data_IF_615284161674
#
_entry.id   IF_615284161674
#
_cell.length_a   1.000
_cell.length_b   1.000
_cell.length_c   1.000
_cell.angle_alpha   90.00
_cell.angle_beta   90.00
_cell.angle_gamma   90.00
#
_symmetry.space_group_name_H-M   'P 1'
#
loop_
_entity.id
_entity.type
_entity.pdbx_description
1 polymer ?
#
# COMPACT_ATOMS: atom_id res chain seq x y z
N UNK A 1 -34.76 -1.73 -42.76
CA UNK A 1 -33.57 -3.39 -41.72
C UNK A 1 -33.07 -1.85 -41.24
N UNK A 2 -33.23 -1.28 -40.46
CA UNK A 2 -32.12 -0.09 -40.46
C UNK A 2 -32.72 0.48 -38.55
N UNK A 3 -33.33 0.46 -38.00
CA UNK A 3 -33.61 0.50 -36.64
C UNK A 3 -33.54 -0.23 -35.60
N UNK A 4 -32.91 -1.38 -35.90
CA UNK A 4 -32.94 -2.19 -34.92
C UNK A 4 -31.10 -2.11 -34.14
N UNK A 5 -30.17 -1.25 -34.92
CA UNK A 5 -29.12 -1.09 -34.42
C UNK A 5 -28.69 0.01 -33.70
N UNK A 6 -29.33 1.01 -33.81
CA UNK A 6 -29.41 1.77 -32.72
C UNK A 6 -29.64 1.42 -31.26
N UNK A 7 -30.38 0.93 -30.69
CA UNK A 7 -30.45 0.50 -29.16
C UNK A 7 -29.59 -0.13 -28.88
N UNK A 8 -28.49 -0.63 -28.86
CA UNK A 8 -27.16 -1.82 -28.78
C UNK A 8 -26.21 -0.97 -28.49
N UNK A 9 -25.99 0.41 -28.99
CA UNK A 9 -24.85 1.31 -28.89
C UNK A 9 -24.97 2.28 -27.69
N UNK A 10 -26.38 2.32 -27.54
CA UNK A 10 -26.66 3.21 -26.13
C UNK A 10 -26.74 2.72 -24.92
N UNK A 11 -26.71 0.78 -24.72
CA UNK A 11 -26.54 0.47 -23.68
C UNK A 11 -25.31 -0.67 -22.76
N UNK A 12 -23.77 0.25 -23.80
CA UNK A 12 -22.76 -0.09 -23.13
C UNK A 12 -21.95 1.22 -22.56
N UNK A 13 -22.67 1.57 -21.97
CA UNK A 13 -22.07 3.28 -21.19
C UNK A 13 -22.87 3.19 -20.33
N UNK A 14 -23.60 2.58 -19.57
CA UNK A 14 -23.93 2.82 -18.01
C UNK A 14 -23.89 1.42 -17.27
N UNK A 15 -22.56 1.05 -16.85
CA UNK A 15 -22.43 -0.24 -15.86
C UNK A 15 -21.27 0.46 -15.41
N UNK A 16 -20.70 1.48 -14.99
CA UNK A 16 -19.64 1.93 -13.91
C UNK A 16 -21.13 2.47 -12.49
N UNK A 17 -20.37 2.11 -11.45
CA UNK A 17 -21.46 2.37 -10.08
C UNK A 17 -21.44 3.77 -9.83
N UNK A 18 -22.74 4.21 -10.03
CA UNK A 18 -22.93 5.83 -9.48
C UNK A 18 -23.95 5.39 -8.44
N UNK A 19 -23.71 6.17 -7.38
CA UNK A 19 -24.89 6.25 -6.24
C UNK A 19 -26.19 6.40 -6.68
N UNK A 20 -27.04 5.73 -6.16
CA UNK A 20 -28.76 5.86 -6.29
C UNK A 20 -29.21 6.92 -6.04
N UNK A 21 -28.80 8.27 -5.02
CA UNK A 21 -29.25 9.39 -5.29
C UNK A 21 -29.15 10.19 -6.49
N UNK A 22 -28.55 10.02 -7.28
CA UNK A 22 -28.68 10.71 -8.51
C UNK A 22 -29.88 10.29 -9.58
N UNK A 23 -30.02 8.70 -9.78
CA UNK A 23 -31.63 8.78 -10.49
C UNK A 23 -32.90 9.14 -9.69
N UNK A 24 -32.68 9.41 -7.94
CA UNK A 24 -33.80 9.77 -7.35
C UNK A 24 -34.08 11.62 -7.99
N UNK A 25 -33.02 11.89 -8.04
CA UNK A 25 -32.63 13.34 -8.50
C UNK A 25 -33.29 13.78 -9.83
N UNK A 26 -33.34 13.08 -10.40
CA UNK A 26 -33.55 13.49 -12.14
C UNK A 26 -35.03 12.43 -12.10
N UNK A 27 -35.52 11.71 -11.49
CA UNK A 27 -36.61 11.49 -11.49
C UNK A 27 -37.63 12.36 -10.59
N UNK A 28 -37.24 13.10 -9.56
CA UNK A 28 -38.09 13.93 -8.81
C UNK A 28 -37.88 15.37 -9.92
N UNK A 29 -36.68 15.00 -10.43
CA UNK A 29 -36.98 16.89 -11.36
C UNK A 29 -38.24 16.73 -12.39
N UNK A 30 -37.55 15.72 -13.47
CA UNK A 30 -39.21 14.70 -14.12
C UNK A 30 -40.10 14.70 -13.50
N UNK A 31 -40.69 14.67 -12.25
CA UNK A 31 -42.01 14.79 -11.71
C UNK A 31 -42.30 15.86 -11.55
N UNK A 32 -41.27 17.08 -11.28
CA UNK A 32 -41.74 18.43 -10.51
C UNK A 32 -42.23 19.32 -12.05
N UNK A 33 -41.60 18.68 -13.12
CA UNK A 33 -41.81 19.31 -14.57
C UNK A 33 -42.55 18.80 -15.14
N UNK A 34 -43.51 18.04 -14.98
CA UNK A 34 -44.88 17.75 -15.30
C UNK A 34 -45.91 18.06 -14.57
N UNK A 35 -45.72 18.98 -13.23
CA UNK A 35 -47.14 19.41 -12.60
C UNK A 35 -47.23 20.94 -13.62
N UNK A 36 -48.99 20.63 -13.74
CA UNK A 36 -49.83 21.77 -14.26
C UNK A 36 -49.18 23.37 -13.88
N UNK A 37 -48.77 24.32 -13.91
CA UNK A 37 -49.19 25.52 -13.19
C UNK A 37 -50.73 26.22 -12.94
N UNK A 38 -51.01 25.43 -11.78
CA UNK A 38 -52.22 25.60 -11.19
C UNK A 38 -51.99 27.06 -10.57
N UNK A 39 -52.67 27.91 -10.83
CA UNK A 39 -52.78 29.23 -10.46
C UNK A 39 -53.70 29.31 -8.99
N UNK A 40 -53.07 29.71 -8.07
CA UNK A 40 -53.80 30.12 -6.71
C UNK A 40 -55.28 30.11 -6.77
N UNK A 41 -55.56 29.80 -5.68
CA UNK A 41 -56.94 30.16 -5.40
C UNK A 41 -57.03 29.84 -3.76
N UNK A 42 -57.91 31.11 -3.36
CA UNK A 42 -58.01 31.54 -1.55
C UNK A 42 -58.27 30.43 -0.56
N UNK A 43 -58.15 30.45 0.73
CA UNK A 43 -58.01 29.33 1.38
C UNK A 43 -59.47 28.91 2.03
N UNK A 44 -59.76 27.55 1.47
CA UNK A 44 -60.84 26.94 1.94
C UNK A 44 -61.08 25.87 1.19
N UNK A 45 -60.00 24.85 1.14
CA UNK A 45 -60.05 23.42 1.13
C UNK A 45 -59.17 22.33 1.61
N UNK A 46 -59.49 21.79 2.86
CA UNK A 46 -58.89 21.61 3.68
C UNK A 46 -58.73 19.95 3.44
N UNK A 47 -59.62 19.81 1.76
CA UNK A 47 -59.76 18.05 1.79
C UNK A 47 -58.37 17.51 0.33
N UNK A 48 -57.55 18.70 -0.33
CA UNK A 48 -56.24 18.35 -1.04
C UNK A 48 -55.32 17.66 -0.36
N UNK A 49 -54.61 18.30 0.38
CA UNK A 49 -53.69 17.97 1.15
C UNK A 49 -53.71 16.86 2.09
N UNK A 50 -54.59 16.14 2.52
CA UNK A 50 -54.98 15.15 3.67
C UNK A 50 -54.50 13.84 2.04
N UNK A 51 -54.52 14.13 1.08
CA UNK A 51 -54.93 13.00 -0.42
C UNK A 51 -53.19 12.94 -0.32
N UNK A 52 -52.44 13.87 -0.26
CA UNK A 52 -51.21 14.14 -0.81
C UNK A 52 -50.60 13.17 0.62
N UNK A 53 -50.27 13.96 1.71
CA UNK A 53 -50.13 13.33 2.59
C UNK A 53 -50.34 11.73 2.99
N UNK A 54 -51.45 10.92 2.61
CA UNK A 54 -52.11 9.59 2.70
C UNK A 54 -51.18 8.74 1.58
N UNK A 55 -50.72 9.65 0.43
CA UNK A 55 -50.13 8.94 -0.69
C UNK A 55 -48.81 8.76 -0.63
N UNK A 56 -48.35 9.92 0.15
CA UNK A 56 -46.53 9.67 0.90
C UNK A 56 -46.40 8.87 2.01
N UNK A 57 -47.35 9.05 2.70
CA UNK A 57 -47.47 7.93 3.94
C UNK A 57 -47.61 6.39 3.14
N UNK A 58 -48.29 6.36 2.24
CA UNK A 58 -48.77 4.65 2.01
C UNK A 58 -47.05 4.49 1.12
N UNK A 59 -46.63 5.29 0.21
CA UNK A 59 -45.62 5.23 -0.20
C UNK A 59 -44.09 4.96 0.59
N UNK A 60 -43.95 5.65 2.04
CA UNK A 60 -43.23 5.57 2.98
C UNK A 60 -43.47 4.23 3.31
N UNK A 61 -44.19 3.70 3.75
CA UNK A 61 -44.79 2.40 4.33
C UNK A 61 -44.14 1.50 3.34
N UNK A 62 -44.88 1.83 2.46
CA UNK A 62 -44.49 0.19 0.99
C UNK A 62 -42.99 0.30 1.03
N UNK A 63 -42.18 1.60 1.31
CA UNK A 63 -40.58 1.59 1.19
C UNK A 63 -39.76 1.03 2.62
N UNK A 64 -40.49 1.19 3.79
CA UNK A 64 -40.50 0.55 4.82
C UNK A 64 -40.27 -0.63 4.80
N UNK A 65 -41.76 -1.38 4.88
CA UNK A 65 -41.72 -2.70 4.90
C UNK A 65 -41.71 -3.36 3.51
N UNK A 66 -41.08 -3.06 2.43
CA UNK A 66 -40.37 -3.23 1.44
C UNK A 66 -38.78 -3.40 1.48
N UNK A 67 -38.01 -2.55 2.57
CA UNK A 67 -37.08 -2.49 3.16
C UNK A 67 -36.88 -3.59 4.22
N UNK A 68 -38.14 -3.85 5.05
CA UNK A 68 -37.81 -4.88 6.12
C UNK A 68 -38.06 -6.35 5.09
N UNK A 69 -38.37 -6.40 4.41
CA UNK A 69 -38.27 -7.82 3.50
C UNK A 69 -37.17 -8.05 2.91
N UNK A 70 -36.81 -7.09 2.58
CA UNK A 70 -35.15 -7.49 1.43
C UNK A 70 -34.14 -7.53 2.63
N UNK A 71 -34.63 -7.05 3.68
CA UNK A 71 -33.59 -6.97 5.49
C UNK A 71 -33.78 -8.67 5.40
N UNK A 72 -34.77 -9.37 5.51
CA UNK A 72 -35.04 -10.76 5.78
C UNK A 72 -34.49 -11.61 4.70
N UNK A 73 -34.41 -11.85 3.64
CA UNK A 73 -33.36 -12.25 2.66
C UNK A 73 -32.30 -11.65 2.57
N UNK A 74 -31.76 -10.66 3.05
CA UNK A 74 -30.39 -10.25 3.37
C UNK A 74 -29.77 -11.14 4.72
N UNK A 75 -30.52 -11.47 5.68
CA UNK A 75 -30.38 -12.11 6.62
C UNK A 75 -30.02 -13.57 6.32
N UNK A 76 -30.88 -13.75 5.02
CA UNK A 76 -30.59 -15.38 4.55
C UNK A 76 -28.74 -15.66 4.19
N UNK A 77 -28.36 -14.32 3.62
CA UNK A 77 -27.18 -14.55 2.93
C UNK A 77 -25.90 -13.24 4.06
N UNK A 78 -26.70 -12.81 4.60
CA UNK A 78 -25.29 -12.15 6.22
C UNK A 78 -25.90 -13.24 7.31
N UNK A 79 -26.36 -14.22 7.39
CA UNK A 79 -26.64 -15.15 8.76
C UNK A 79 -25.40 -15.79 8.92
N UNK A 80 -24.40 -15.45 8.50
CA UNK A 80 -22.86 -15.96 9.57
C UNK A 80 -22.75 -14.81 10.49
N UNK A 81 -23.91 -14.63 11.69
CA UNK A 81 -23.31 -14.02 12.42
C UNK A 81 -22.65 -14.46 13.67
N UNK A 82 -21.44 -14.00 13.86
CA UNK A 82 -20.42 -14.73 14.64
C UNK A 82 -21.25 -14.49 16.10
N UNK A 83 -21.86 -16.04 16.44
CA UNK A 83 -21.74 -15.85 17.64
C UNK A 83 -20.18 -15.97 18.69
N UNK A 84 -19.98 -14.73 19.33
CA UNK A 84 -19.00 -14.93 20.60
C UNK A 84 -19.79 -15.59 21.45
N UNK A 85 -19.18 -17.19 21.35
CA UNK A 85 -19.28 -18.27 21.79
C UNK A 85 -17.84 -18.45 21.86
N UNK A 86 -16.69 -18.47 23.13
CA UNK A 86 -15.91 -19.04 23.29
C UNK A 86 -15.96 -20.34 22.56
N UNK A 87 -14.90 -20.30 21.47
CA UNK A 87 -15.07 -21.54 20.96
C UNK A 87 -13.29 -21.28 20.62
N UNK A 88 -12.36 -21.88 21.54
CA UNK A 88 -11.05 -22.56 21.47
C UNK A 88 -11.05 -23.30 20.32
N UNK A 89 -10.97 -22.83 19.09
CA UNK A 89 -10.41 -23.41 17.89
C UNK A 89 -9.01 -23.41 18.37
N UNK A 90 -8.75 -24.87 19.41
CA UNK A 90 -7.49 -25.55 19.01
C UNK A 90 -7.05 -25.58 17.47
N UNK A 91 -6.22 -24.17 16.88
CA UNK A 91 -5.42 -24.26 15.91
C UNK A 91 -4.32 -25.63 16.58
N UNK A 92 -4.74 -26.74 15.96
CA UNK A 92 -3.85 -28.02 15.93
C UNK A 92 -2.56 -27.26 15.26
N UNK A 93 -1.72 -27.50 16.03
CA UNK A 93 0.10 -26.45 15.93
C UNK A 93 0.43 -26.75 14.22
N UNK A 94 0.43 -26.14 13.40
CA UNK A 94 1.36 -26.23 12.28
C UNK A 94 2.42 -25.44 12.27
N UNK A 95 3.17 -26.38 13.07
CA UNK A 95 4.97 -25.92 13.27
C UNK A 95 5.58 -25.47 11.81
N UNK A 96 6.15 -23.94 11.32
CA UNK A 96 6.24 -23.88 10.19
C UNK A 96 7.75 -24.01 10.60
N UNK A 97 8.02 -25.60 10.40
CA UNK A 97 9.43 -26.04 10.76
C UNK A 97 10.17 -25.62 9.53
N UNK A 98 11.32 -24.73 10.67
CA UNK A 98 12.60 -24.92 9.76
C UNK A 98 13.49 -25.99 9.80
N UNK A 99 13.49 -26.58 8.76
CA UNK A 99 14.45 -28.01 8.95
C UNK A 99 15.97 -28.06 9.17
N UNK A 100 16.21 -28.09 10.15
CA UNK A 100 17.83 -28.29 10.83
C UNK A 100 18.06 -29.56 11.17
N UNK A 101 18.71 -30.46 10.43
CA UNK A 101 19.14 -31.77 10.38
C UNK A 101 19.53 -32.52 12.01
N UNK A 102 18.46 -33.43 11.94
CA UNK A 102 18.90 -34.03 13.03
C UNK A 102 18.33 -35.81 13.26
N UNK A 103 18.96 -37.09 13.33
CA UNK A 103 18.76 -38.47 12.96
C UNK A 103 18.16 -38.76 14.07
N UNK A 104 17.51 -39.65 14.21
CA UNK A 104 17.06 -41.13 15.48
C UNK A 104 15.84 -42.13 15.22
N UNK A 105 16.80 -42.74 14.66
CA UNK A 105 16.40 -44.37 14.63
C UNK A 105 14.77 -44.84 15.60
N UNK A 106 13.69 -45.72 14.56
CA UNK A 106 13.03 -46.63 14.91
C UNK A 106 13.43 -48.15 15.89
N UNK A 107 12.90 -48.72 16.56
CA UNK A 107 12.09 -50.11 15.46
C UNK A 107 10.61 -50.44 16.32
N UNK A 108 9.88 -51.53 15.13
CA UNK A 108 8.52 -51.63 14.99
C UNK A 108 8.61 -52.71 16.55
N UNK A 109 7.07 -52.70 16.73
CA UNK A 109 6.55 -54.81 16.76
C UNK A 109 4.64 -54.18 16.38
N UNK A 110 4.70 -55.19 15.20
CA UNK A 110 3.41 -56.02 14.98
C UNK A 110 3.15 -56.81 16.42
N UNK A 111 2.22 -57.65 16.94
CA UNK A 111 0.64 -58.33 16.15
C UNK A 111 -0.20 -58.68 17.04
N UNK A 112 -1.81 -58.88 16.92
CA UNK A 112 -2.89 -59.83 16.77
C UNK A 112 -4.09 -59.61 16.01
N UNK A 113 -4.52 -60.94 15.99
CA UNK A 113 -5.47 -61.40 14.27
C UNK A 113 -6.45 -61.83 15.12
N UNK A 114 -8.10 -61.52 13.58
CA UNK A 114 -8.84 -61.98 13.57
C UNK A 114 -10.29 -62.22 14.74
N UNK A 115 -11.78 -61.33 14.60
CA UNK A 115 -12.41 -61.89 13.83
C UNK A 115 -13.74 -61.52 13.71
N UNK A 116 -14.24 -61.93 12.25
CA UNK A 116 -15.92 -61.25 12.27
C UNK A 116 -15.80 -60.45 10.62
N UNK A 117 -15.50 -61.02 9.77
CA UNK A 117 -16.06 -60.74 8.45
C UNK A 117 -17.27 -61.47 8.00
N UNK A 118 -18.70 -60.41 8.56
CA UNK A 118 -19.98 -60.76 7.18
C UNK A 118 -20.85 -60.15 7.96
N UNK A 119 -20.97 -58.95 8.08
CA UNK A 119 -22.33 -57.68 7.64
C UNK A 119 -21.51 -57.51 6.10
N UNK A 120 -21.53 -57.75 5.11
CA UNK A 120 -21.73 -57.25 3.90
C UNK A 120 -23.09 -56.85 3.42
N UNK A 121 -23.63 -56.01 3.71
CA UNK A 121 -24.26 -54.57 3.34
C UNK A 121 -24.90 -53.76 3.01
N UNK A 122 -24.45 -52.58 3.61
CA UNK A 122 -24.68 -50.93 3.46
C UNK A 122 -23.32 -50.29 3.51
N UNK A 123 -22.41 -50.46 3.16
CA UNK A 123 -20.79 -49.23 3.05
C UNK A 123 -20.54 -49.26 1.84
N UNK A 124 -21.06 -48.33 0.68
CA UNK A 124 -20.90 -47.54 -0.50
C UNK A 124 -20.89 -46.43 0.32
N UNK A 125 -20.05 -45.48 0.31
CA UNK A 125 -18.59 -45.01 0.12
C UNK A 125 -18.16 -44.15 1.54
N UNK A 126 -17.18 -45.10 2.31
CA UNK A 126 -16.17 -43.77 2.32
C UNK A 126 -15.10 -44.57 3.34
N UNK A 127 -14.10 -44.67 2.07
CA UNK A 127 -12.87 -44.99 1.89
C UNK A 127 -12.50 -43.56 2.59
N UNK A 128 -12.63 -42.84 3.49
CA UNK A 128 -11.52 -42.19 4.17
C UNK A 128 -10.82 -42.52 4.93
N UNK A 129 -9.92 -42.34 4.19
CA UNK A 129 -8.26 -42.67 4.50
C UNK A 129 -7.91 -41.87 5.36
N UNK A 130 -8.01 -42.92 6.41
CA UNK A 130 -6.60 -42.34 7.67
C UNK A 130 -5.38 -41.88 7.59
N UNK A 131 -4.87 -41.87 6.22
CA UNK A 131 -3.83 -41.70 6.08
C UNK A 131 -3.52 -40.14 5.91
N UNK A 132 -4.55 -39.31 5.74
CA UNK A 132 -5.12 -37.86 5.73
C UNK A 132 -4.62 -36.91 6.67
N UNK A 133 -3.88 -37.22 8.18
CA UNK A 133 -3.63 -36.01 9.00
C UNK A 133 -3.17 -35.54 8.83
N UNK A 134 -3.18 -34.15 8.94
CA UNK A 134 -2.35 -33.03 9.18
C UNK A 134 -1.65 -32.57 8.16
N UNK A 135 -1.81 -31.86 7.23
CA UNK A 135 -1.10 -30.92 6.27
C UNK A 135 -1.75 -29.89 6.03
N UNK A 136 -0.90 -29.01 6.09
CA UNK A 136 -0.96 -27.75 6.23
C UNK A 136 -1.53 -27.04 5.05
N UNK A 137 -2.55 -27.07 4.73
CA UNK A 137 -3.03 -25.96 3.39
C UNK A 137 -3.19 -24.58 3.11
N UNK A 138 -2.88 -23.92 2.35
CA UNK A 138 -3.27 -22.72 2.55
C UNK A 138 -5.33 -22.63 2.18
N UNK A 139 -5.66 -21.49 3.21
CA UNK A 139 -6.85 -21.36 3.63
C UNK A 139 -7.77 -21.28 2.49
N UNK A 140 -8.48 -21.65 2.40
CA UNK A 140 -9.90 -21.80 1.01
C UNK A 140 -9.30 -22.61 0.37
N UNK A 141 -8.17 -23.27 0.07
CA UNK A 141 -7.78 -24.43 -0.90
C UNK A 141 -8.09 -25.74 -0.31
N UNK A 142 -8.57 -26.43 0.73
CA UNK A 142 -9.22 -27.31 0.96
C UNK A 142 -10.10 -28.48 0.25
N UNK A 143 -10.54 -27.89 -0.99
CA UNK A 143 -10.89 -28.41 -2.10
C UNK A 143 -10.24 -29.21 -3.10
N UNK A 144 -8.79 -28.68 -3.39
CA UNK A 144 -7.90 -28.68 -4.55
C UNK A 144 -7.11 -30.28 -3.93
N UNK A 145 -6.73 -30.61 -4.71
CA UNK A 145 -5.15 -31.93 -4.72
C UNK A 145 -4.60 -30.96 -4.01
N UNK A 146 -4.14 -32.08 -2.96
CA UNK A 146 -2.35 -31.20 -2.84
C UNK A 146 -1.48 -30.39 -3.37
N UNK A 147 -1.40 -31.68 -4.68
CA UNK A 147 -0.10 -31.58 -5.24
C UNK A 147 -0.62 -30.48 -6.87
N UNK A 148 -1.71 -30.07 -6.93
CA UNK A 148 -1.97 -28.64 -7.88
C UNK A 148 -1.75 -27.46 -7.48
N UNK A 149 -1.33 -27.28 -5.96
CA UNK A 149 -1.26 -26.04 -4.92
C UNK A 149 -0.07 -25.27 -4.72
N UNK A 150 -0.10 -24.30 -6.07
CA UNK A 150 1.11 -23.38 -5.86
C UNK A 150 1.35 -22.48 -4.60
N UNK A 151 1.81 -22.58 -4.02
CA UNK A 151 2.09 -21.77 -2.57
C UNK A 151 2.05 -19.86 -2.86
N UNK A 152 3.08 -20.04 -4.12
CA UNK A 152 3.57 -18.36 -4.34
C UNK A 152 3.48 -18.31 -6.04
N UNK A 153 3.39 -17.28 -6.20
CA UNK A 153 3.78 -16.61 -7.73
C UNK A 153 5.24 -15.68 -7.83
N UNK A 154 4.83 -15.24 -8.95
CA UNK A 154 6.35 -14.17 -9.66
C UNK A 154 5.72 -12.79 -10.16
N UNK A 155 6.74 -12.01 -10.53
CA UNK A 155 5.55 -11.01 -11.50
C UNK A 155 6.32 -11.12 -12.68
N UNK A 156 7.03 -12.10 -13.33
CA UNK A 156 7.57 -12.91 -14.62
C UNK A 156 6.39 -12.64 -15.71
N UNK A 157 6.51 -12.18 -16.64
CA UNK A 157 5.42 -11.69 -17.71
C UNK A 157 6.03 -12.58 -18.38
N UNK A 158 4.52 -13.95 -18.63
CA UNK A 158 4.25 -14.88 -19.49
C UNK A 158 4.04 -14.56 -20.65
N UNK A 159 4.70 -15.38 -22.29
CA UNK A 159 3.89 -15.16 -23.71
C UNK A 159 2.32 -15.84 -23.50
N UNK A 160 1.47 -15.20 -24.64
CA UNK A 160 0.15 -15.57 -24.50
C UNK A 160 0.03 -17.18 -24.90
N UNK A 161 1.47 -17.17 -25.79
CA UNK A 161 1.80 -18.80 -26.63
C UNK A 161 3.25 -19.24 -26.94
N UNK A 162 3.64 -20.48 -26.88
CA UNK A 162 4.78 -20.50 -26.82
C UNK A 162 5.41 -21.03 -26.32
N UNK A 163 6.93 -21.37 -26.05
CA UNK A 163 7.67 -21.61 -25.51
C UNK A 163 8.19 -20.57 -23.89
N UNK A 164 8.39 -20.97 -22.93
CA UNK A 164 9.09 -19.48 -22.21
C UNK A 164 10.68 -20.18 -22.26
N UNK A 165 11.48 -19.03 -22.58
CA UNK A 165 11.98 -19.16 -22.84
C UNK A 165 12.67 -18.89 -20.64
N UNK A 166 13.85 -19.47 -20.31
CA UNK A 166 13.95 -20.16 -19.10
C UNK A 166 15.09 -18.89 -18.85
N UNK A 167 14.37 -17.54 -18.48
CA UNK A 167 15.17 -16.04 -18.40
C UNK A 167 16.11 -16.61 -17.05
N UNK A 168 17.19 -16.36 -16.75
CA UNK A 168 17.80 -15.96 -15.29
C UNK A 168 16.80 -15.55 -14.23
N UNK A 169 16.30 -15.95 -13.33
CA UNK A 169 15.65 -15.55 -12.04
C UNK A 169 16.37 -14.19 -11.79
N UNK A 170 15.80 -13.25 -12.39
CA UNK A 170 16.20 -11.18 -11.69
C UNK A 170 15.34 -11.90 -10.44
N UNK A 171 16.86 -12.15 -9.61
CA UNK A 171 16.71 -11.96 -8.23
C UNK A 171 15.88 -10.39 -7.17
N UNK A 172 16.60 -9.28 -8.10
CA UNK A 172 15.72 -8.24 -7.10
C UNK A 172 14.57 -7.55 -7.79
N UNK A 173 13.37 -6.82 -6.94
CA UNK A 173 12.54 -5.86 -7.87
C UNK A 173 13.11 -4.23 -7.55
N UNK A 174 12.63 -3.35 -8.18
CA UNK A 174 12.50 -1.89 -8.15
C UNK A 174 10.81 -1.94 -8.42
N UNK A 175 10.52 -1.30 -7.03
CA UNK A 175 9.02 -0.66 -6.97
C UNK A 175 9.16 0.72 -6.84
N UNK A 176 8.73 1.51 -7.78
CA UNK A 176 9.09 2.96 -7.87
C UNK A 176 7.36 3.96 -8.27
N UNK A 177 7.02 5.06 -7.59
CA UNK A 177 6.08 5.81 -7.62
C UNK A 177 6.15 6.33 -8.95
N UNK A 178 5.71 6.57 -10.03
CA UNK A 178 5.97 7.72 -10.93
C UNK A 178 4.71 8.48 -11.39
N UNK A 179 5.52 9.30 -11.73
CA UNK A 179 4.23 10.55 -12.31
C UNK A 179 4.96 11.42 -14.29
N UNK A 180 4.05 11.90 -14.55
CA UNK A 180 4.82 12.18 -16.09
C UNK A 180 5.52 13.36 -16.17
N UNK A 181 5.36 14.27 -14.95
CA UNK A 181 6.15 15.60 -14.82
C UNK A 181 7.32 15.03 -14.67
N UNK A 182 7.78 13.95 -14.26
CA UNK A 182 9.69 13.73 -13.43
C UNK A 182 9.65 12.23 -14.63
N UNK A 183 9.05 11.88 -15.83
CA UNK A 183 9.60 11.10 -16.69
C UNK A 183 11.18 11.08 -17.29
N UNK A 184 11.88 11.94 -17.08
CA UNK A 184 13.21 12.21 -17.38
C UNK A 184 13.91 11.68 -16.32
N UNK A 185 13.76 11.79 -15.42
CA UNK A 185 14.56 11.36 -14.22
C UNK A 185 14.37 10.01 -14.23
N UNK A 186 13.34 9.28 -14.37
CA UNK A 186 12.92 7.96 -13.97
C UNK A 186 13.42 7.59 -15.02
N UNK A 187 13.41 7.59 -16.35
CA UNK A 187 13.99 7.28 -17.65
C UNK A 187 15.71 6.91 -17.52
N UNK A 188 16.10 7.89 -16.49
CA UNK A 188 17.60 7.61 -16.34
C UNK A 188 17.50 6.98 -15.39
N UNK A 189 17.08 6.52 -14.63
CA UNK A 189 16.42 5.32 -13.01
C UNK A 189 16.55 4.24 -13.65
N UNK A 190 15.51 3.95 -14.54
CA UNK A 190 14.93 2.84 -14.59
C UNK A 190 15.83 1.97 -16.05
N UNK A 191 16.75 2.97 -16.73
CA UNK A 191 17.73 2.22 -17.56
C UNK A 191 18.73 1.82 -16.89
N UNK A 192 19.36 2.35 -16.03
CA UNK A 192 19.92 1.67 -14.76
C UNK A 192 20.14 1.04 -14.44
N UNK A 193 18.71 -0.08 -13.88
CA UNK A 193 18.18 -1.08 -13.12
C UNK A 193 18.39 -1.81 -14.04
N UNK A 194 17.62 -1.76 -15.59
CA UNK A 194 17.56 -3.05 -16.33
C UNK A 194 18.87 -3.46 -16.79
N UNK A 195 20.17 -2.40 -17.14
CA UNK A 195 21.05 -2.91 -16.93
C UNK A 195 21.38 -4.01 -15.78
N UNK A 196 21.10 -4.32 -15.07
CA UNK A 196 21.59 -4.93 -13.92
C UNK A 196 20.42 -5.88 -13.04
N UNK A 197 19.77 -6.56 -14.51
CA UNK A 197 18.38 -7.39 -14.52
C UNK A 197 17.66 -7.44 -13.51
N UNK A 198 17.36 -6.11 -13.01
CA UNK A 198 16.10 -5.52 -12.13
C UNK A 198 15.01 -6.31 -12.79
N UNK A 199 13.93 -6.38 -12.03
CA UNK A 199 12.55 -6.63 -12.83
C UNK A 199 11.82 -5.10 -12.00
N UNK A 200 11.39 -4.76 -13.07
CA UNK A 200 10.38 -3.25 -12.85
C UNK A 200 9.33 -3.15 -12.42
N UNK A 201 8.41 -2.25 -11.66
CA UNK A 201 7.19 -2.16 -11.58
C UNK A 201 6.89 -0.87 -11.11
N UNK A 202 6.36 -0.30 -12.30
CA UNK A 202 6.18 1.11 -12.24
C UNK A 202 4.89 1.42 -11.48
N UNK A 203 4.37 2.40 -10.43
CA UNK A 203 3.20 2.71 -9.80
C UNK A 203 2.55 4.07 -10.34
N UNK A 204 1.75 4.10 -11.17
CA UNK A 204 1.52 5.09 -12.22
C UNK A 204 0.45 5.91 -11.14
N UNK A 205 0.53 6.79 -10.51
CA UNK A 205 -0.21 7.76 -9.25
C UNK A 205 -1.37 8.67 -10.16
N UNK A 206 -0.76 9.24 -11.27
CA UNK A 206 -1.16 10.59 -12.45
C UNK A 206 -2.19 9.45 -13.13
N UNK A 207 -2.60 8.34 -13.36
CA UNK A 207 -3.17 7.75 -14.60
C UNK A 207 -2.17 7.37 -15.92
N UNK A 208 -1.41 8.18 -16.13
CA UNK A 208 -0.60 8.33 -17.52
C UNK A 208 0.29 7.41 -17.61
N UNK A 209 0.00 6.17 -18.43
CA UNK A 209 0.51 5.36 -19.02
C UNK A 209 1.13 5.26 -20.47
N UNK A 210 0.11 5.71 -21.61
CA UNK A 210 0.48 5.69 -22.68
C UNK A 210 1.61 6.33 -23.18
N UNK A 211 1.38 7.77 -22.53
CA UNK A 211 3.10 8.53 -22.31
C UNK A 211 4.19 8.25 -22.33
N UNK A 212 4.95 7.17 -22.06
CA UNK A 212 5.64 6.53 -21.41
C UNK A 212 6.19 5.16 -22.66
N UNK A 213 4.87 4.98 -23.41
CA UNK A 213 5.68 4.04 -24.81
C UNK A 213 6.60 4.32 -25.53
N UNK A 214 7.04 5.87 -25.79
CA UNK A 214 7.89 6.17 -26.54
C UNK A 214 9.41 6.30 -25.97
N UNK A 215 9.27 5.60 -24.70
CA UNK A 215 10.64 4.63 -24.24
C UNK A 215 10.53 3.20 -24.40
N UNK A 216 11.73 2.94 -24.99
CA UNK A 216 11.96 1.33 -25.56
C UNK A 216 12.01 0.19 -24.91
N UNK A 217 12.15 0.91 -23.03
CA UNK A 217 12.16 0.12 -21.80
C UNK A 217 10.65 -0.51 -21.55
N UNK A 218 9.94 0.80 -21.61
CA UNK A 218 8.61 0.84 -21.39
C UNK A 218 7.79 -1.18 -21.35
N UNK A 219 7.96 -1.62 -22.56
CA UNK A 219 7.20 -2.77 -22.78
C UNK A 219 7.92 -3.90 -22.53
N UNK A 220 8.69 -3.74 -21.41
CA UNK A 220 9.88 -4.61 -20.77
C UNK A 220 9.72 -4.86 -19.12
N UNK A 221 8.87 -3.86 -18.52
CA UNK A 221 8.58 -2.98 -17.41
C UNK A 221 6.94 -3.38 -17.59
N UNK A 222 6.89 -3.56 -16.11
CA UNK A 222 4.90 -3.73 -15.13
C UNK A 222 4.77 -2.31 -14.92
N UNK A 223 3.24 -2.10 -15.49
CA UNK A 223 2.74 -0.49 -15.13
C UNK A 223 1.41 -1.32 -14.43
N UNK A 224 1.56 -0.56 -13.01
CA UNK A 224 0.62 -0.13 -12.57
C UNK A 224 -0.47 0.78 -11.97
N UNK A 225 -1.27 1.08 -12.68
CA UNK A 225 -1.95 2.28 -12.41
C UNK A 225 -3.31 2.83 -11.72
N UNK A 226 -3.41 3.60 -10.74
CA UNK A 226 -4.59 3.96 -9.75
C UNK A 226 -4.24 5.00 -9.59
N UNK A 227 -5.07 6.44 -10.00
CA UNK A 227 -5.25 7.49 -9.90
C UNK A 227 -5.52 8.12 -8.32
N UNK A 228 -4.58 9.41 -8.16
CA UNK A 228 -4.18 9.78 -6.78
C UNK A 228 -3.71 8.51 -5.57
N UNK A 229 -3.58 7.28 -6.32
CA UNK A 229 -2.73 6.80 -5.16
C UNK A 229 -1.38 6.81 -4.70
N UNK A 230 -1.21 6.50 -3.58
CA UNK A 230 0.34 6.34 -3.05
C UNK A 230 1.18 5.70 -3.13
N UNK A 231 2.32 5.78 -3.11
CA UNK A 231 3.67 4.84 -2.87
C UNK A 231 2.85 3.51 -2.52
N UNK A 232 2.81 3.67 -0.96
CA UNK A 232 2.67 2.38 0.39
C UNK A 232 0.87 1.97 -0.03
N UNK A 233 0.09 2.72 -1.01
CA UNK A 233 -0.78 2.27 -1.13
C UNK A 233 -0.88 1.10 -2.05
N UNK A 234 -0.19 1.31 -3.36
CA UNK A 234 0.13 0.25 -4.26
C UNK A 234 1.09 -0.98 -4.46
N UNK A 235 2.13 -0.39 -2.87
CA UNK A 235 2.75 -1.52 -2.56
C UNK A 235 2.45 -2.64 -1.55
N UNK A 236 1.26 -2.13 -0.91
CA UNK A 236 0.56 -2.82 0.31
C UNK A 236 -0.38 -4.08 -0.70
N UNK A 237 -0.86 -3.43 -1.94
CA UNK A 237 -2.20 -3.92 -2.57
C UNK A 237 -1.10 -5.08 -4.03
N UNK A 238 -0.10 -4.91 -4.44
CA UNK A 238 0.85 -5.10 -5.36
C UNK A 238 2.00 -5.65 -5.20
N UNK A 239 2.28 -5.77 -4.12
CA UNK A 239 3.51 -6.51 -3.68
C UNK A 239 3.62 -7.00 -2.19
N UNK A 240 2.58 -8.23 -2.35
CA UNK A 240 2.34 -9.27 -1.46
C UNK A 240 3.41 -10.17 -1.17
N UNK A 241 3.35 -10.51 0.29
CA UNK A 241 5.49 -11.32 0.21
C UNK A 241 4.93 -12.47 -0.60
N UNK A 242 3.94 -13.00 -0.83
CA UNK A 242 3.66 -14.65 -1.36
C UNK A 242 3.92 -14.63 -2.44
N UNK A 243 3.56 -13.22 -3.82
CA UNK A 243 3.97 -12.93 -5.33
C UNK A 243 5.61 -12.33 -5.19
N UNK A 244 5.95 -11.76 -4.27
CA UNK A 244 7.44 -11.67 -4.67
C UNK A 244 8.62 -11.51 -3.98
N UNK A 245 8.13 -13.25 -3.05
CA UNK A 245 9.00 -14.37 -2.66
C UNK A 245 9.74 -14.28 -3.65
N UNK A 246 10.21 -14.47 -4.60
CA UNK A 246 11.71 -15.04 -5.48
C UNK A 246 12.26 -13.88 -5.51
N UNK A 247 12.03 -12.72 -5.45
CA UNK A 247 12.88 -11.50 -5.33
C UNK A 247 13.93 -11.26 -4.07
N UNK A 248 14.95 -11.45 -3.47
CA UNK A 248 15.96 -11.32 -3.05
C UNK A 248 15.65 -10.32 -2.16
N UNK A 249 15.80 -8.70 -3.03
CA UNK A 249 15.73 -7.59 -2.45
C UNK A 249 14.52 -6.84 -3.12
N UNK A 250 14.04 -5.75 -2.58
CA UNK A 250 12.92 -5.03 -2.97
C UNK A 250 13.31 -3.58 -2.49
N UNK A 251 13.22 -3.07 -3.57
CA UNK A 251 13.55 -1.44 -3.58
C UNK A 251 12.36 -0.43 -3.68
N UNK A 252 11.84 0.04 -2.69
CA UNK A 252 10.93 0.78 -2.79
C UNK A 252 10.72 2.07 -2.98
N UNK A 253 10.98 2.66 -4.29
CA UNK A 253 11.51 4.35 -4.03
C UNK A 253 10.49 5.35 -4.99
N UNK A 254 10.84 6.55 -4.29
CA UNK A 254 9.76 7.76 -4.82
C UNK A 254 10.63 8.04 -6.24
N UNK A 255 10.20 8.59 -6.98
CA UNK A 255 10.35 9.35 -8.15
C UNK A 255 11.62 10.66 -8.60
N UNK A 256 11.47 10.74 -7.38
CA UNK A 256 12.69 12.15 -7.38
C UNK A 256 13.90 12.12 -6.89
N UNK A 257 14.21 10.81 -7.19
CA UNK A 257 15.48 10.70 -6.57
C UNK A 257 16.88 10.42 -8.49
N UNK A 258 17.85 11.18 -7.88
CA UNK A 258 19.01 10.88 -8.97
C UNK A 258 19.87 10.35 -9.02
N UNK A 259 20.29 8.97 -9.65
CA UNK A 259 20.93 8.08 -9.41
C UNK A 259 22.19 7.91 -10.12
N UNK A 260 23.06 9.19 -10.31
CA UNK A 260 24.41 9.42 -11.31
C UNK A 260 25.43 9.05 -10.32
N UNK A 261 25.69 8.49 -8.97
CA UNK A 261 26.83 8.54 -8.63
C UNK A 261 26.22 6.64 -7.56
N UNK A 262 25.20 5.99 -8.41
CA UNK A 262 25.07 4.98 -7.55
C UNK A 262 24.98 4.06 -8.73
N UNK A 263 25.32 2.45 -7.84
CA UNK A 263 25.61 1.40 -8.73
C UNK A 263 24.81 0.74 -7.74
N UNK A 264 23.91 -0.13 -8.57
CA UNK A 264 23.04 -1.35 -7.80
C UNK A 264 23.81 -2.57 -6.93
N UNK A 265 24.21 -3.16 -8.56
CA UNK A 265 24.90 -4.15 -8.04
C UNK A 265 26.50 -4.27 -6.52
N UNK A 266 27.13 -2.73 -6.38
CA UNK A 266 28.01 -2.56 -5.51
C UNK A 266 27.20 -2.14 -4.32
N UNK A 267 25.83 -1.32 -4.60
CA UNK A 267 25.35 -1.28 -3.58
C UNK A 267 24.64 -2.56 -2.87
N UNK A 268 24.43 -3.68 -3.79
CA UNK A 268 23.86 -5.26 -2.84
C UNK A 268 24.91 -5.87 -2.49
N UNK A 269 25.66 -6.23 -3.18
CA UNK A 269 27.11 -6.56 -2.81
C UNK A 269 27.76 -6.07 -0.93
N UNK A 270 27.56 -4.86 -0.58
CA UNK A 270 27.78 -4.26 0.86
C UNK A 270 26.43 -4.78 1.36
N UNK A 271 24.91 -4.45 1.09
CA UNK A 271 23.99 -5.38 1.76
C UNK A 271 24.15 -6.54 2.35
N UNK A 272 24.78 -7.04 1.23
CA UNK A 272 24.95 -8.64 1.73
C UNK A 272 25.86 -8.53 2.67
N UNK A 273 27.20 -8.18 2.73
CA UNK A 273 28.11 -8.37 2.79
C UNK A 273 27.82 -7.94 4.95
N UNK A 274 27.15 -6.81 4.84
CA UNK A 274 27.15 -5.87 5.70
C UNK A 274 25.71 -6.69 6.46
N UNK A 275 25.19 -7.72 6.23
CA UNK A 275 24.05 -8.69 6.67
C UNK A 275 22.75 -7.52 6.82
N UNK A 276 22.31 -6.40 6.22
CA UNK A 276 21.19 -5.54 6.29
C UNK A 276 20.47 -6.33 5.26
N UNK A 277 19.00 -5.99 6.43
CA UNK A 277 17.91 -6.72 6.22
C UNK A 277 16.95 -5.18 5.69
N UNK A 278 17.05 -4.26 5.95
CA UNK A 278 16.22 -2.62 5.43
C UNK A 278 17.95 -1.88 5.70
N UNK A 279 17.57 -1.06 4.56
CA UNK A 279 18.62 -0.69 3.87
C UNK A 279 18.18 0.71 3.22
N UNK A 280 18.92 1.62 3.04
CA UNK A 280 19.07 2.99 1.89
C UNK A 280 20.55 3.31 1.20
N UNK A 281 20.49 3.47 0.20
CA UNK A 281 21.69 4.60 -0.37
C UNK A 281 22.09 6.00 0.22
N UNK A 282 22.86 6.54 0.39
CA UNK A 282 22.87 7.26 0.84
C UNK A 282 22.79 8.81 0.30
N UNK A 283 22.60 10.09 1.03
CA UNK A 283 22.34 11.22 -0.04
C UNK A 283 23.63 12.27 -0.17
N UNK A 284 23.35 12.36 -0.96
CA UNK A 284 24.50 13.77 -0.94
C UNK A 284 23.81 14.82 -0.66
N UNK A 285 24.69 15.80 0.08
CA UNK A 285 24.64 16.99 1.23
C UNK A 285 24.32 18.08 0.25
N UNK A 286 25.11 17.77 -0.74
CA UNK A 286 25.35 19.26 -1.95
C UNK A 286 24.26 19.25 -2.43
N UNK A 287 23.98 18.06 -3.16
CA UNK A 287 22.92 17.97 -4.50
C UNK A 287 21.29 17.95 -3.56
N UNK A 288 21.17 17.40 -2.45
CA UNK A 288 19.49 16.98 -2.20
C UNK A 288 18.94 18.02 -1.23
N UNK A 289 17.85 18.58 -1.95
CA UNK A 289 16.76 19.47 -1.16
C UNK A 289 16.62 18.83 0.55
N UNK A 290 16.19 18.15 0.14
CA UNK A 290 15.05 17.44 1.61
C UNK A 290 15.94 16.24 1.81
N UNK A 291 16.14 15.96 3.47
CA UNK A 291 17.05 14.99 4.09
C UNK A 291 17.43 15.21 5.44
N UNK A 292 17.28 13.67 6.06
CA UNK A 292 17.17 13.81 7.43
C UNK A 292 19.14 13.47 7.51
N UNK A 293 19.41 13.86 8.95
CA UNK A 293 20.73 13.54 9.29
C UNK A 293 21.65 12.77 9.24
N UNK A 294 20.78 11.29 9.22
CA UNK A 294 21.45 10.44 9.31
C UNK A 294 20.88 9.43 8.04
N UNK A 295 20.41 10.02 7.01
CA UNK A 295 19.97 9.97 5.16
C UNK A 295 21.69 10.49 5.20
N UNK A 296 22.27 11.00 5.52
CA UNK A 296 23.60 11.90 4.65
C UNK A 296 24.47 11.11 4.64
N UNK A 297 25.10 11.22 3.68
CA UNK A 297 26.85 10.69 2.99
C UNK A 297 27.73 11.11 4.04
N UNK A 298 28.61 9.78 4.20
CA UNK A 298 29.52 10.11 4.84
C UNK A 298 31.20 9.94 4.02
N UNK A 299 31.66 10.79 3.40
CA UNK A 299 32.59 10.22 2.46
C UNK A 299 34.04 9.15 2.92
N UNK A 300 34.18 9.42 4.33
CA UNK A 300 35.15 8.23 4.80
C UNK A 300 34.46 6.83 5.39
N UNK A 301 33.24 6.72 5.20
CA UNK A 301 32.53 5.58 5.75
C UNK A 301 32.13 4.47 4.60
N UNK A 302 32.29 3.26 4.72
CA UNK A 302 31.20 2.09 4.05
C UNK A 302 29.91 2.47 3.98
N UNK A 303 29.35 2.12 5.48
CA UNK A 303 27.91 1.90 5.91
C UNK A 303 27.99 2.69 6.65
N UNK A 304 27.20 3.42 7.79
CA UNK A 304 26.31 4.03 8.77
C UNK A 304 25.29 3.62 9.37
N UNK A 305 24.87 3.18 10.62
CA UNK A 305 23.64 2.55 10.77
C UNK A 305 23.02 3.96 12.15
N UNK A 306 23.91 4.83 12.44
CA UNK A 306 23.66 5.47 14.01
C UNK A 306 23.76 7.33 13.29
N UNK A 307 23.28 8.40 13.69
CA UNK A 307 24.14 9.61 13.72
C UNK A 307 24.58 10.13 14.74
N UNK A 308 24.48 10.91 15.33
CA UNK A 308 25.35 12.40 16.70
C UNK A 308 24.94 13.37 16.31
N UNK A 309 23.49 13.73 17.34
CA UNK A 309 23.71 15.14 17.38
C UNK A 309 23.47 15.59 19.37
N UNK A 310 24.48 16.56 19.48
CA UNK A 310 24.81 17.10 20.86
C UNK A 310 23.91 17.73 21.00
N UNK A 311 23.38 18.88 19.85
CA UNK A 311 22.47 19.85 20.33
C UNK A 311 20.99 19.66 20.16
N UNK A 312 20.26 20.35 21.00
CA UNK A 312 18.81 20.36 20.52
C UNK A 312 17.56 19.46 21.65
N UNK A 313 16.57 19.11 21.07
CA UNK A 313 15.48 18.69 22.00
C UNK A 313 15.71 16.78 22.17
N UNK A 314 15.90 16.41 21.57
CA UNK A 314 16.51 15.07 20.93
C UNK A 314 18.01 14.85 20.97
N UNK A 315 18.73 14.03 21.88
CA UNK A 315 20.32 13.64 22.33
C UNK A 315 20.63 12.34 21.24
N UNK A 316 21.18 12.17 19.69
CA UNK A 316 21.58 11.45 19.74
C UNK A 316 23.21 10.46 19.75
N UNK A 317 23.11 9.95 20.82
CA UNK A 317 25.02 9.61 21.52
C UNK A 317 25.25 7.83 21.26
N UNK A 318 25.61 7.41 22.06
CA UNK A 318 26.18 5.95 22.05
C UNK A 318 25.17 5.00 22.85
N UNK A 319 24.34 5.64 23.65
CA UNK A 319 23.22 4.78 24.30
C UNK A 319 21.80 5.00 23.31
N UNK A 320 21.59 5.69 22.19
CA UNK A 320 20.50 5.57 21.89
C UNK A 320 20.00 4.71 20.93
N UNK A 321 19.19 3.72 21.35
CA UNK A 321 18.99 2.71 20.38
C UNK A 321 17.75 2.42 19.70
N UNK A 322 17.60 3.39 19.57
CA UNK A 322 16.49 3.73 18.81
C UNK A 322 15.92 5.04 17.93
N UNK A 323 15.66 4.74 16.97
CA UNK A 323 15.03 5.90 15.55
C UNK A 323 14.43 7.35 16.46
N UNK A 324 15.18 7.94 15.90
CA UNK A 324 16.04 8.39 14.79
C UNK A 324 17.39 8.10 14.46
N UNK A 325 17.72 7.94 15.75
CA UNK A 325 19.37 8.13 15.91
C UNK A 325 19.99 7.02 15.57
N UNK A 326 19.65 5.66 15.50
CA UNK A 326 19.92 4.61 15.15
C UNK A 326 18.85 3.60 14.33
N UNK A 327 19.37 2.42 13.67
CA UNK A 327 18.20 1.86 12.98
C UNK A 327 17.12 2.07 12.46
N UNK A 328 17.51 2.87 11.47
CA UNK A 328 16.28 3.96 10.72
C UNK A 328 16.63 4.33 9.52
N UNK A 329 15.88 4.19 8.67
CA UNK A 329 15.97 4.48 7.10
C UNK A 329 14.87 4.88 6.76
N UNK A 330 15.26 6.55 6.04
CA UNK A 330 13.92 7.42 5.23
C UNK A 330 13.21 6.49 4.33
N UNK A 331 11.87 6.76 4.34
CA UNK A 331 10.52 5.94 3.40
C UNK A 331 10.75 6.35 2.11
N UNK A 332 11.70 7.32 1.09
CA UNK A 332 11.79 7.88 0.38
C UNK A 332 12.60 6.98 -0.48
N UNK A 333 13.57 5.92 -0.14
CA UNK A 333 14.36 5.07 -0.92
C UNK A 333 14.58 3.75 0.27
N UNK A 334 14.18 3.38 0.92
CA UNK A 334 14.00 1.75 1.63
C UNK A 334 14.28 1.15 0.22
N UNK A 335 15.18 0.21 0.68
CA UNK A 335 15.41 -1.40 0.54
C UNK A 335 15.40 -2.32 1.78
N UNK A 336 14.63 -3.38 1.41
CA UNK A 336 14.08 -4.33 1.94
C UNK A 336 14.88 -5.83 1.22
N UNK A 337 15.36 -6.80 2.67
CA UNK A 337 14.84 -7.97 2.03
C UNK A 337 14.22 -8.69 2.07
N UNK A 338 13.81 -10.39 1.83
CA UNK A 338 12.54 -10.54 1.21
C UNK A 338 12.11 -10.62 2.76
N UNK A 339 12.93 -11.38 3.63
CA UNK A 339 12.70 -11.67 5.18
C UNK A 339 11.66 -10.41 5.81
N UNK A 340 12.23 -9.08 5.43
CA UNK A 340 11.97 -7.63 5.99
C UNK A 340 10.88 -7.15 5.52
N UNK A 341 10.74 -7.43 4.38
CA UNK A 341 9.23 -7.68 3.54
C UNK A 341 8.12 -7.51 4.19
N UNK A 342 8.14 -9.13 3.86
CA UNK A 342 7.24 -9.93 4.39
C UNK A 342 6.63 -9.38 5.20
N UNK A 343 7.51 -9.04 6.53
CA UNK A 343 7.14 -8.81 7.93
C UNK A 343 6.75 -7.58 7.81
N UNK A 344 7.21 -6.09 6.77
CA UNK A 344 6.58 -4.94 6.61
C UNK A 344 5.43 -4.96 5.96
N UNK A 345 5.21 -5.55 5.32
CA UNK A 345 3.65 -5.63 4.29
C UNK A 345 2.93 -6.47 5.33
N UNK A 346 2.62 -6.93 6.16
CA UNK A 346 1.94 -7.13 7.47
C UNK A 346 1.81 -5.95 8.09
N UNK A 347 2.57 -5.11 8.78
CA UNK A 347 3.04 -3.97 9.31
C UNK A 347 2.05 -2.59 8.62
N UNK A 348 2.12 -2.70 7.44
CA UNK A 348 1.17 -1.49 6.34
C UNK A 348 -0.13 -1.87 6.59
N UNK A 349 -0.79 -1.27 7.04
CA UNK A 349 -1.95 -1.46 6.99
C UNK A 349 -2.87 -0.98 5.60
N UNK A 350 -4.02 -1.42 5.39
CA UNK A 350 -4.77 -0.92 4.50
C UNK A 350 -5.09 0.40 4.48
N UNK A 351 -5.43 0.98 5.56
CA UNK A 351 -6.28 2.33 6.25
C UNK A 351 -4.73 3.12 5.79
N UNK A 352 -3.69 2.79 5.81
CA UNK A 352 -2.27 3.34 6.07
C UNK A 352 -1.49 3.80 4.90
N UNK A 353 -2.10 4.73 4.12
CA UNK A 353 -1.65 4.66 2.41
C UNK A 353 -0.36 5.47 2.10
N UNK A 354 -0.46 6.89 3.10
CA UNK A 354 0.79 7.70 2.86
C UNK A 354 1.55 7.47 3.26
N UNK A 355 1.65 6.62 5.19
CA UNK A 355 2.58 5.98 5.64
C UNK A 355 3.56 6.75 6.51
N UNK A 356 3.62 8.00 5.87
CA UNK A 356 4.87 9.24 6.50
C UNK A 356 4.94 8.70 8.13
N UNK A 357 5.87 8.13 8.11
CA UNK A 357 6.20 8.11 9.92
C UNK A 357 6.31 6.58 10.33
N UNK A 358 6.06 5.34 9.68
CA UNK A 358 5.96 4.06 9.27
C UNK A 358 8.02 3.68 9.44
N UNK A 359 8.42 4.51 9.47
CA UNK A 359 10.06 4.66 9.24
C UNK A 359 10.16 3.75 10.36
N UNK A 360 9.81 4.87 11.28
CA UNK A 360 10.40 4.67 12.79
C UNK A 360 10.16 3.21 13.42
N UNK A 361 9.18 2.60 12.67
CA UNK A 361 8.73 1.27 13.13
C UNK A 361 9.20 0.29 12.18
N UNK A 362 9.81 0.58 11.19
CA UNK A 362 10.19 -0.56 10.02
C UNK A 362 11.65 -1.44 11.08
N UNK A 363 12.18 -0.87 11.69
CA UNK A 363 13.38 -1.36 12.54
C UNK A 363 12.57 -2.79 13.09
N UNK A 364 11.59 -3.04 13.51
CA UNK A 364 11.02 -3.94 14.15
C UNK A 364 10.95 -5.56 13.10
N UNK A 365 10.81 -5.00 11.98
CA UNK A 365 11.18 -6.31 10.63
C UNK A 365 12.77 -5.94 9.92
N UNK A 366 13.36 -5.39 11.08
CA UNK A 366 14.89 -5.92 10.35
C UNK A 366 15.33 -7.21 10.80
N UNK A 367 14.30 -8.27 11.14
CA UNK A 367 15.10 -9.76 11.84
C UNK A 367 16.21 -10.15 12.86
N UNK A 368 16.08 -9.81 13.60
CA UNK A 368 16.76 -9.13 14.72
C UNK A 368 17.26 -7.45 14.91
N UNK A 369 18.64 -7.67 15.60
CA UNK A 369 18.71 -6.29 16.45
C UNK A 369 18.85 -5.02 15.44
N UNK A 370 17.92 -3.99 15.35
CA UNK A 370 17.44 -2.88 14.23
C UNK A 370 18.82 -2.47 14.57
N UNK A 371 20.06 -1.99 15.57
CA UNK A 371 21.47 -1.17 15.04
C UNK A 371 22.18 -1.50 14.61
N UNK A 372 22.23 -2.91 14.32
CA UNK A 372 23.22 -4.00 13.13
C UNK A 372 22.65 -4.46 11.76
N UNK A 373 21.16 -4.28 11.78
CA UNK A 373 20.19 -4.82 10.49
C UNK A 373 19.95 -3.93 9.62
N UNK A 374 19.94 -2.51 10.25
CA UNK A 374 19.19 -1.61 9.28
C UNK A 374 20.84 -0.47 9.14
N UNK A 375 20.68 -0.29 8.46
CA UNK A 375 21.87 1.43 7.71
C UNK A 375 21.54 1.43 6.43
N UNK A 376 22.30 2.88 6.64
CA UNK A 376 23.04 3.56 5.32
C UNK A 376 23.85 3.84 4.68
N UNK A 377 23.99 3.48 3.20
CA UNK A 377 25.34 2.89 2.28
C UNK A 377 26.14 4.04 1.87
N UNK A 378 27.16 4.53 2.16
CA UNK A 378 28.11 5.87 1.93
C UNK A 378 28.38 5.60 0.91
N UNK A 379 29.05 4.56 0.28
CA UNK A 379 29.66 3.86 -0.56
C UNK A 379 29.20 4.42 -1.86
N UNK A 380 27.59 4.11 -1.86
CA UNK A 380 26.62 4.03 -2.71
C UNK A 380 25.32 4.79 -2.43
N UNK A 381 25.52 5.85 -3.01
CA UNK A 381 24.34 7.19 -3.04
C UNK A 381 23.93 8.15 -4.23
N UNK A 382 22.58 8.62 -3.51
CA UNK A 382 21.70 9.14 -4.61
C UNK A 382 21.51 10.94 -4.12
N UNK A 383 21.20 11.34 -4.72
CA UNK A 383 20.42 12.64 -4.90
C UNK A 383 18.99 12.51 -4.99
N UNK A 384 18.28 13.54 -3.54
CA UNK A 384 16.68 13.58 -3.05
C UNK A 384 17.00 15.12 -3.56
N UNK A 385 15.65 15.22 -5.23
CA UNK A 385 15.36 16.72 -5.81
C UNK A 385 14.32 16.88 -4.90
N UNK A 386 13.28 16.50 -4.14
CA UNK A 386 12.43 16.73 -3.17
C UNK A 386 11.39 17.79 -3.90
N UNK A 387 11.37 16.77 -4.96
CA UNK A 387 9.69 17.40 -6.18
C UNK A 387 8.51 17.23 -5.34
N UNK A 388 7.58 17.73 -5.10
CA UNK A 388 6.16 17.24 -5.24
C UNK A 388 5.70 16.87 -5.56
N UNK A 389 5.23 15.91 -5.91
CA UNK A 389 4.56 14.80 -6.63
C UNK A 389 2.79 14.68 -6.43
N UNK A 390 2.36 14.09 -5.19
CA UNK A 390 1.37 14.25 -4.47
C UNK A 390 0.53 15.92 -3.57
N UNK A 391 -0.38 16.10 -4.45
CA UNK A 391 -0.91 17.05 -3.76
C UNK A 391 -0.27 18.42 -4.27
N UNK A 392 0.88 18.30 -5.14
CA UNK A 392 1.50 19.68 -5.43
C UNK A 392 0.56 20.26 -6.41
N UNK A 393 0.24 21.33 -6.57
CA UNK A 393 -0.92 22.57 -7.31
C UNK A 393 0.13 22.73 -8.33
N UNK A 394 -0.57 22.50 -9.60
CA UNK A 394 0.09 22.76 -11.03
C UNK A 394 0.32 24.09 -10.88
N UNK A 395 1.94 24.55 -10.55
CA UNK A 395 2.39 25.70 -10.40
C UNK A 395 3.49 25.39 -12.07
N UNK A 396 2.59 26.27 -12.96
CA UNK A 396 3.65 25.93 -14.33
C UNK A 396 4.67 26.76 -14.32
N UNK A 397 6.08 26.48 -14.97
CA UNK A 397 6.88 26.78 -15.02
C UNK A 397 7.58 28.45 -14.69
N UNK A 398 8.05 28.41 -13.67
CA UNK A 398 9.10 29.83 -13.66
C UNK A 398 9.69 29.80 -12.62
N UNK A 399 10.78 28.76 -12.18
CA UNK A 399 11.84 29.08 -11.25
C UNK A 399 13.48 28.64 -11.94
N UNK A 400 13.45 29.78 -12.94
CA UNK A 400 14.43 29.37 -14.10
C UNK A 400 14.63 31.02 -14.31
N UNK A 401 15.36 32.09 -13.06
CA UNK A 401 16.18 32.71 -13.71
C UNK A 401 17.01 33.70 -12.11
N UNK A 402 17.63 33.06 -11.44
CA UNK A 402 18.84 33.60 -10.73
C UNK A 402 19.94 34.26 -11.61
N UNK A 403 19.87 35.28 -11.33
CA UNK A 403 20.73 36.56 -12.30
C UNK A 403 19.98 37.90 -12.33
N UNK A 404 20.55 39.30 -11.64
CA UNK A 404 21.71 39.35 -11.56
C UNK A 404 21.70 40.28 -10.24
N UNK A 405 22.11 40.88 -9.00
CA UNK A 405 22.27 41.87 -8.08
C UNK A 405 22.83 43.11 -8.78
N UNK A 406 21.88 43.79 -8.71
CA UNK A 406 22.47 45.57 -8.65
C UNK A 406 21.57 46.78 -8.50
N UNK A 407 22.23 47.49 -7.44
CA UNK A 407 22.22 48.70 -6.90
C UNK A 407 20.43 49.11 -6.42
N UNK A 408 20.42 49.95 -5.02
CA UNK A 408 19.53 50.80 -4.73
C UNK A 408 19.38 52.18 -4.73
N UNK A 409 18.52 52.86 -4.56
CA UNK A 409 17.17 53.24 -3.85
C UNK A 409 16.08 54.53 -4.28
N UNK A 410 14.86 54.63 -4.36
CA UNK A 410 14.34 55.67 -4.21
C UNK A 410 12.84 55.37 -4.76
N UNK A 411 12.27 56.04 -3.57
CA UNK A 411 10.77 56.95 -3.35
C UNK A 411 9.38 56.78 -4.36
N UNK A 412 8.51 56.36 -3.42
CA UNK A 412 6.71 56.97 -3.41
C UNK A 412 6.00 57.16 -4.83
N UNK A 413 5.05 56.26 -4.33
CA UNK A 413 4.03 56.83 -4.33
C UNK A 413 2.84 57.35 -6.00
N UNK A 414 2.11 56.54 -6.03
CA UNK A 414 0.48 56.87 -6.43
C UNK A 414 -0.36 55.63 -7.10
N UNK A 415 -1.79 55.72 -6.47
CA UNK A 415 -2.53 55.23 -5.88
C UNK A 415 -3.13 54.46 -7.82
N UNK A 416 -3.82 53.62 -7.52
CA UNK A 416 -5.18 53.02 -7.65
C UNK A 416 -5.81 52.12 -7.32
N UNK A 417 -7.13 52.52 -6.82
CA UNK A 417 -7.84 51.28 -5.86
C UNK A 417 -8.62 50.80 -6.83
N UNK A 418 -8.73 49.82 -7.15
CA UNK A 418 -9.47 48.67 -7.27
C UNK A 418 -8.95 46.98 -7.53
N UNK A 419 -8.75 46.36 -6.54
CA UNK A 419 -8.53 45.26 -6.47
C UNK A 419 -8.62 44.72 -4.96
N UNK A 420 -9.43 45.31 -4.29
CA UNK A 420 -9.50 45.01 -2.81
C UNK A 420 -11.04 44.02 -2.66
N UNK A 421 -10.75 43.09 -3.51
CA UNK A 421 -12.18 42.25 -3.48
C UNK A 421 -12.35 40.90 -3.67
N UNK A 422 -10.92 40.25 -3.65
CA UNK A 422 -10.82 39.47 -4.85
C UNK A 422 -9.33 38.85 -4.91
N UNK A 423 -8.92 38.94 -3.91
CA UNK A 423 -7.33 38.55 -3.33
C UNK A 423 -7.62 37.30 -2.16
N UNK A 424 -8.96 37.08 -1.25
CA UNK A 424 -8.60 36.23 -0.66
C UNK A 424 -9.62 34.74 -0.75
N UNK A 425 -9.02 34.26 -2.34
CA UNK A 425 -8.99 32.64 -2.46
C UNK A 425 -7.85 32.79 -1.56
N UNK A 426 -7.63 32.34 -0.72
CA UNK A 426 -6.23 31.56 -0.22
C UNK A 426 -6.50 30.46 -0.85
N UNK A 427 -5.33 30.23 -1.54
CA UNK A 427 -4.92 28.72 -2.60
C UNK A 427 -4.55 27.83 -1.43
N UNK A 428 -5.48 27.47 -0.95
CA UNK A 428 -5.64 25.96 0.11
C UNK A 428 -4.69 25.11 -0.85
N UNK A 429 -3.35 24.72 0.32
CA UNK A 429 -2.01 24.02 -0.15
C UNK A 429 -2.79 22.66 -0.13
N UNK A 430 -2.97 21.95 -1.17
CA UNK A 430 -4.04 20.83 -1.11
C UNK A 430 -2.88 19.79 -0.49
N UNK A 431 -1.51 20.46 -0.37
CA UNK A 431 -0.31 19.62 0.81
C UNK A 431 -0.76 19.66 1.76
N UNK A 432 -1.32 20.69 2.22
CA UNK A 432 -1.39 20.70 3.79
C UNK A 432 -2.41 19.63 4.28
N UNK A 433 -3.31 19.46 3.29
CA UNK A 433 -4.82 18.66 3.12
C UNK A 433 -4.13 16.79 3.49
N UNK A 434 -2.84 16.75 2.62
CA UNK A 434 -2.47 15.66 2.15
C UNK A 434 -2.00 15.40 3.92
N UNK A 435 -0.77 16.30 4.40
CA UNK A 435 -0.18 16.15 5.75
C UNK A 435 -0.97 16.15 6.65
N UNK A 436 -2.05 16.67 6.61
CA UNK A 436 -2.94 16.27 7.31
C UNK A 436 -3.51 15.05 7.58
N UNK A 437 -4.01 14.26 6.62
CA UNK A 437 -4.57 13.25 6.27
C UNK A 437 -3.13 12.17 6.58
N UNK A 438 -2.30 12.42 6.27
CA UNK A 438 -1.25 11.57 6.72
C UNK A 438 -1.08 11.46 8.22
N UNK A 439 -0.97 12.45 8.48
CA UNK A 439 -1.16 13.14 10.13
C UNK A 439 -1.81 11.70 11.01
N UNK A 440 -3.02 11.95 10.45
CA UNK A 440 -4.49 11.70 11.18
C UNK A 440 -4.01 9.69 11.01
N UNK A 441 -4.01 9.46 9.66
CA UNK A 441 -3.44 8.23 9.35
C UNK A 441 -2.62 7.19 10.53
N UNK A 442 -1.29 7.81 10.45
CA UNK A 442 -0.61 7.33 11.53
C UNK A 442 -1.06 7.23 12.72
N UNK A 443 -1.60 8.25 13.32
CA UNK A 443 -2.54 8.29 14.48
C UNK A 443 -3.31 7.45 14.74
N UNK A 444 -3.84 6.73 14.02
CA UNK A 444 -4.65 5.77 14.09
C UNK A 444 -3.70 4.12 13.95
N UNK A 445 -2.76 3.95 13.40
CA UNK A 445 -1.83 3.15 13.46
C UNK A 445 -1.51 3.43 14.80
N UNK A 446 -0.47 4.19 15.13
CA UNK A 446 -0.08 4.02 16.91
C UNK A 446 -0.96 3.92 17.61
N UNK A 447 -2.56 4.47 17.75
CA UNK A 447 -3.68 3.46 18.67
C UNK A 447 -3.43 1.91 18.26
N UNK A 448 -3.30 1.68 17.15
CA UNK A 448 -3.53 0.51 16.74
C UNK A 448 -2.32 -0.53 17.32
N UNK A 449 -1.38 -0.22 17.15
CA UNK A 449 -0.02 -0.80 17.70
C UNK A 449 0.03 -0.71 19.28
N UNK A 450 -0.05 0.14 19.65
CA UNK A 450 -0.33 0.44 20.92
C UNK A 450 -1.24 -0.68 22.00
N UNK A 451 -2.53 -0.70 21.01
CA UNK A 451 -3.57 -1.42 21.61
C UNK A 451 -3.02 -2.61 21.78
N UNK A 452 -2.75 -3.42 20.78
CA UNK A 452 -2.45 -4.66 19.97
C UNK A 452 -0.74 -5.17 20.77
N UNK A 453 -0.12 -3.94 21.22
CA UNK A 453 0.93 -4.41 22.25
C UNK A 453 0.79 -4.51 23.70
N UNK A 454 -0.48 -4.30 24.23
CA UNK A 454 -0.84 -4.32 25.54
C UNK A 454 -1.90 -5.33 25.43
N UNK A 455 -2.76 -5.99 24.89
CA UNK A 455 -3.79 -7.03 24.92
C UNK A 455 -2.92 -8.20 24.12
N UNK A 456 -2.14 -8.84 23.66
CA UNK A 456 -1.38 -9.62 22.99
C UNK A 456 -0.23 -10.09 24.02
N UNK A 457 -0.66 -11.07 25.32
CA UNK A 457 -0.36 -11.77 26.10
C UNK A 457 1.31 -12.80 25.98
N UNK A 458 1.29 -12.52 24.46
CA UNK A 458 2.52 -13.36 23.79
C UNK A 458 3.24 -13.11 23.09
N UNK A 459 3.09 -11.66 23.09
CA UNK A 459 4.13 -10.86 22.44
C UNK A 459 5.01 -9.40 23.56
N UNK A 460 6.37 -9.98 23.04
CA UNK A 460 7.81 -9.23 23.70
C UNK A 460 7.75 -8.17 22.99
N UNK A 461 8.46 -7.08 23.92
CA UNK A 461 8.68 -6.13 23.10
C UNK A 461 10.30 -6.45 22.76
N UNK A 462 10.72 -6.71 21.32
CA UNK A 462 11.90 -7.41 21.91
C UNK A 462 12.89 -5.90 21.07
N UNK A 463 12.59 -4.79 21.71
CA UNK A 463 13.05 -3.65 22.19
C UNK A 463 12.63 -2.91 23.22
N UNK A 464 11.90 -3.61 24.28
CA UNK A 464 11.13 -2.89 25.75
C UNK A 464 12.79 -2.74 26.57
N UNK A 465 13.75 -3.18 26.82
CA UNK A 465 14.51 -3.47 27.00
C UNK A 465 15.82 -2.31 26.65
N UNK A 466 15.43 -1.24 25.42
CA UNK A 466 16.35 -0.11 25.16
C UNK A 466 15.39 0.88 25.23
N UNK A 467 14.22 0.64 25.97
CA UNK A 467 13.04 2.10 26.23
C UNK A 467 13.43 2.86 27.59
N UNK A 468 14.27 1.86 28.29
CA UNK A 468 14.33 2.59 30.06
C UNK A 468 14.73 3.95 29.97
N UNK A 469 14.75 5.09 29.19
CA UNK A 469 14.43 6.37 30.29
C UNK A 469 13.28 6.95 29.77
N UNK A 470 12.25 7.58 30.51
CA UNK A 470 11.02 8.61 30.28
C UNK A 470 11.87 10.12 31.22
N UNK A 471 12.82 10.58 30.90
CA UNK A 471 12.60 11.90 30.62
C UNK A 471 11.77 12.59 29.59
N UNK A 472 11.19 14.21 29.77
CA UNK A 472 10.73 14.55 31.01
C UNK A 472 10.29 15.66 30.89
#
# INVERSE_FOLDING_TARGET
>A
MEDSFNIVKHLRLVLEVQPFSYLIAEILHLYLSRLPLVSLPDPKSRSCLCSIFITVALICAIYFTGNAFLANDFRVFLGLGMNNSQQNAQCGTCECSMMSDGLWLLPLTLTFQDTVVRLRQQKETSHTSTKCKEKCRPFGSEALPEGIVSKTSNLEMRPLWGDVDKSPNSVNLLAIAVGIKQKELVNSLIKKFLEHDFVVMLFHYDGVVDEWNDLEWSSHVIHVSAMNQTKWWFAKRFLHPDIVSEYDYIFLWDEDLGVESFHPDKYLSIVREEGLEISQPALDLGKSEVHHPITVRRRNSRVHRRFYRFKGSSRCDNNSTAPPCVGWVEMMAPVFSKAAWRCAWYMVQNDLIHAWGLDKKLGYCAQGDRTKKVGVIDAEYITHLGVPTLGGGNSDGNKSSKELADHSPQSKNTSNSEASATALYEKFDNRSLVRNRSSIEMKIFWERWVKASKEDECWVDPFQNQETEPHG
#
